data_IF_472337162217
#
_entry.id   IF_472337162217
#
_cell.length_a   1.000
_cell.length_b   1.000
_cell.length_c   1.000
_cell.angle_alpha   90.00
_cell.angle_beta   90.00
_cell.angle_gamma   90.00
#
_symmetry.space_group_name_H-M   'P 1'
#
loop_
_entity.id
_entity.type
_entity.pdbx_description
1 polymer ?
#
# COMPACT_ATOMS: atom_id res chain seq x y z
N UNK A 1 -32.23 -0.69 5.47
CA UNK A 1 -32.41 -0.40 6.50
C UNK A 1 -30.83 -0.16 7.21
N UNK A 2 -30.47 0.99 7.40
CA UNK A 2 -29.17 0.71 8.76
C UNK A 2 -29.06 0.02 9.74
N UNK A 3 -28.62 -1.11 9.85
CA UNK A 3 -28.57 -1.42 10.74
C UNK A 3 -27.95 -0.55 12.14
N UNK A 4 -28.98 -0.61 13.54
CA UNK A 4 -28.58 0.11 14.68
C UNK A 4 -27.98 -0.24 15.32
N UNK A 5 -27.15 -1.50 15.52
CA UNK A 5 -26.29 -2.14 15.87
C UNK A 5 -25.08 -1.20 15.32
N UNK A 6 -25.04 -0.91 14.40
CA UNK A 6 -23.75 0.08 13.73
C UNK A 6 -23.35 0.68 14.77
N UNK A 7 -24.59 1.91 15.35
CA UNK A 7 -24.31 3.25 15.84
C UNK A 7 -23.85 2.86 17.31
N UNK A 8 -24.14 1.62 18.11
CA UNK A 8 -23.84 1.32 19.09
C UNK A 8 -22.46 0.39 19.59
N UNK A 9 -22.04 -0.14 18.64
CA UNK A 9 -20.79 -1.26 18.87
C UNK A 9 -19.88 0.15 17.83
N UNK A 10 -19.86 0.99 17.61
CA UNK A 10 -18.73 1.28 16.70
C UNK A 10 -18.04 2.16 17.57
N UNK A 11 -16.63 2.24 16.81
CA UNK A 11 -15.55 2.71 18.14
C UNK A 11 -15.26 4.00 17.31
N UNK A 12 -16.10 4.83 18.04
CA UNK A 12 -15.96 6.24 17.92
C UNK A 12 -14.95 7.13 18.39
N UNK A 13 -13.50 6.18 19.25
CA UNK A 13 -12.74 6.85 19.61
C UNK A 13 -11.54 6.54 18.56
N UNK A 14 -11.71 5.39 17.48
CA UNK A 14 -10.98 5.40 16.47
C UNK A 14 -11.11 6.64 15.31
N UNK A 15 -12.50 6.60 15.42
CA UNK A 15 -13.27 7.37 14.45
C UNK A 15 -12.05 9.03 14.67
N UNK A 16 -12.47 9.48 15.84
CA UNK A 16 -11.91 11.04 16.16
C UNK A 16 -10.72 11.15 15.96
N UNK A 17 -9.80 10.08 16.44
CA UNK A 17 -8.24 9.85 16.02
C UNK A 17 -7.81 10.18 15.02
N UNK A 18 -8.41 9.50 13.47
CA UNK A 18 -8.30 9.73 12.75
C UNK A 18 -8.51 10.88 11.73
N UNK A 19 -9.83 11.43 12.53
CA UNK A 19 -10.43 12.58 12.13
C UNK A 19 -9.30 13.86 12.68
N UNK A 20 -8.66 13.71 13.90
CA UNK A 20 -7.85 14.66 14.49
C UNK A 20 -6.45 14.20 13.83
N UNK A 21 -6.29 13.35 13.37
CA UNK A 21 -4.66 13.78 12.95
C UNK A 21 -4.60 13.77 11.43
N UNK A 22 -5.95 13.89 10.54
CA UNK A 22 -6.41 14.42 9.15
C UNK A 22 -6.48 15.92 9.46
N UNK A 23 -6.74 16.54 10.59
CA UNK A 23 -7.07 18.03 10.88
C UNK A 23 -5.90 18.59 10.97
N UNK A 24 -5.41 18.09 11.68
CA UNK A 24 -3.71 18.17 12.02
C UNK A 24 -2.84 18.64 10.70
N UNK A 25 -3.07 17.33 9.89
CA UNK A 25 -2.54 17.08 8.53
C UNK A 25 -2.85 18.51 7.16
N UNK A 26 -3.97 18.46 7.38
CA UNK A 26 -4.99 19.58 6.93
C UNK A 26 -3.95 21.16 7.55
N UNK A 27 -3.97 21.14 8.22
CA UNK A 27 -2.98 22.44 9.53
C UNK A 27 -1.58 22.53 8.73
N UNK A 28 -0.96 21.57 8.67
CA UNK A 28 0.55 21.35 8.16
C UNK A 28 0.40 21.86 6.84
N UNK A 29 -0.38 20.97 6.16
CA UNK A 29 -0.16 21.78 4.79
C UNK A 29 -0.50 23.04 4.29
N UNK A 30 -1.38 23.67 4.91
CA UNK A 30 -1.65 25.05 5.07
C UNK A 30 -0.71 25.77 5.43
N UNK A 31 -0.01 25.62 6.95
CA UNK A 31 1.50 25.93 7.27
C UNK A 31 2.45 26.14 6.32
N UNK A 32 2.95 24.69 5.96
CA UNK A 32 3.58 24.44 4.52
C UNK A 32 3.76 25.46 3.43
N UNK A 33 2.18 25.76 3.02
CA UNK A 33 2.30 26.21 1.94
C UNK A 33 1.90 27.58 1.42
N UNK A 34 1.99 28.03 3.25
CA UNK A 34 2.08 29.09 3.13
C UNK A 34 2.82 30.50 1.91
N UNK A 35 2.81 31.42 1.26
CA UNK A 35 3.81 32.16 0.48
C UNK A 35 4.43 33.03 1.15
N UNK A 36 5.67 32.65 0.81
CA UNK A 36 6.36 34.13 1.88
C UNK A 36 6.63 35.46 0.97
N UNK A 37 6.04 35.25 0.25
CA UNK A 37 5.93 37.02 -0.83
C UNK A 37 4.71 36.92 -0.96
N UNK A 38 3.62 38.49 -1.90
CA UNK A 38 2.48 38.31 -2.19
C UNK A 38 2.19 37.47 -3.65
N UNK A 39 2.13 35.98 -3.59
CA UNK A 39 1.59 35.26 -4.60
C UNK A 39 0.59 34.91 -3.82
N UNK A 40 -0.30 34.10 -4.91
CA UNK A 40 -1.55 33.67 -4.25
C UNK A 40 -1.16 32.12 -3.67
N UNK A 41 -1.58 32.10 -2.41
CA UNK A 41 -1.99 31.51 -1.55
C UNK A 41 -2.30 29.51 -1.94
N UNK A 42 -1.50 28.65 -2.25
CA UNK A 42 -2.05 27.72 -2.79
C UNK A 42 -3.05 26.60 -2.15
N UNK A 43 -3.98 26.39 -2.63
CA UNK A 43 -5.60 26.19 -1.94
C UNK A 43 -5.16 24.47 -1.58
N UNK A 44 -4.01 24.27 -1.68
CA UNK A 44 -4.03 22.56 -1.71
C UNK A 44 -4.73 22.02 -0.16
N UNK A 45 -4.61 22.89 1.16
CA UNK A 45 -5.65 22.58 2.17
C UNK A 45 -6.74 22.48 1.76
N UNK A 46 -7.58 23.42 0.92
CA UNK A 46 -8.93 22.95 0.61
C UNK A 46 -9.14 21.94 0.00
N UNK A 47 -8.06 21.33 -1.07
CA UNK A 47 -8.55 19.81 -1.76
C UNK A 47 -8.12 18.78 -0.97
N UNK A 48 -7.60 19.30 0.33
CA UNK A 48 -7.51 17.90 0.93
C UNK A 48 -8.70 18.16 2.07
N UNK A 49 -9.24 18.76 2.26
CA UNK A 49 -10.84 18.42 2.92
C UNK A 49 -11.63 18.43 1.94
N UNK A 50 -11.46 18.63 0.72
CA UNK A 50 -12.57 17.96 -0.04
C UNK A 50 -12.35 16.36 0.16
N UNK A 51 -11.37 16.32 0.20
CA UNK A 51 -10.63 14.30 -0.11
C UNK A 51 -11.30 13.56 1.79
N UNK A 52 -11.27 14.18 2.49
CA UNK A 52 -11.57 14.02 3.60
C UNK A 52 -12.84 13.70 3.47
N UNK A 53 -13.29 15.01 3.36
CA UNK A 53 -14.88 14.96 3.01
C UNK A 53 -15.15 13.31 2.14
N UNK A 54 -14.48 13.29 0.72
CA UNK A 54 -14.80 12.24 0.11
C UNK A 54 -14.94 11.06 0.93
N UNK A 55 -13.58 10.75 1.23
CA UNK A 55 -13.18 9.94 1.84
C UNK A 55 -14.25 9.18 3.15
N UNK A 56 -14.87 9.92 4.12
CA UNK A 56 -15.47 9.78 4.88
C UNK A 56 -17.29 9.38 4.21
N UNK A 57 -17.64 9.69 3.37
CA UNK A 57 -18.92 9.44 2.67
C UNK A 57 -18.57 8.09 2.31
N UNK A 58 -17.09 7.55 1.36
CA UNK A 58 -16.83 6.21 1.09
C UNK A 58 -17.08 5.49 2.69
N UNK A 59 -15.91 5.81 3.76
CA UNK A 59 -16.31 5.28 4.83
C UNK A 59 -17.52 5.00 5.48
N UNK A 60 -18.60 5.92 5.35
CA UNK A 60 -19.76 5.36 5.60
C UNK A 60 -20.89 4.32 4.82
N UNK A 61 -20.48 4.85 3.54
CA UNK A 61 -21.13 3.67 2.39
C UNK A 61 -20.25 2.24 3.15
N UNK A 62 -19.26 2.21 2.99
CA UNK A 62 -18.72 0.76 3.38
C UNK A 62 -18.57 0.20 4.77
N UNK A 63 -19.22 0.88 5.58
CA UNK A 63 -19.38 0.62 7.05
C UNK A 63 -21.10 0.21 7.15
N UNK A 64 -21.96 0.65 6.21
CA UNK A 64 -23.26 0.22 5.99
C UNK A 64 -23.25 -1.36 5.53
N UNK A 65 -22.03 -1.47 4.78
CA UNK A 65 -22.36 -2.74 3.55
C UNK A 65 -21.76 -4.07 4.86
N UNK A 66 -22.69 -5.39 4.63
CA UNK A 66 -21.85 -6.07 5.68
C UNK A 66 -21.04 -6.54 5.14
N UNK A 67 -19.49 -7.07 6.46
CA UNK A 67 -18.48 -7.59 5.72
C UNK A 67 -18.49 -8.93 5.03
N UNK A 68 -19.35 -9.62 5.37
CA UNK A 68 -19.85 -10.68 5.03
C UNK A 68 -19.76 -11.12 3.43
N UNK A 69 -19.93 -9.85 3.11
CA UNK A 69 -19.92 -9.39 1.15
C UNK A 69 -19.07 -9.53 0.91
N UNK A 70 -18.02 -8.60 1.45
CA UNK A 70 -16.84 -8.52 1.17
C UNK A 70 -16.50 -9.74 1.31
N UNK A 71 -16.14 -10.44 2.24
CA UNK A 71 -15.09 -11.66 2.40
C UNK A 71 -16.04 -12.74 1.30
N UNK A 72 -16.92 -13.07 0.69
CA UNK A 72 -17.63 -13.52 -0.23
C UNK A 72 -16.80 -12.93 -1.47
N UNK A 73 -16.67 -11.78 -1.74
CA UNK A 73 -16.13 -11.06 -2.80
C UNK A 73 -14.75 -11.07 -3.31
N UNK A 74 -14.07 -11.30 -2.24
CA UNK A 74 -12.78 -11.32 -2.05
C UNK A 74 -11.57 -11.98 -2.93
N UNK A 75 -11.94 -12.84 -3.79
CA UNK A 75 -11.55 -13.12 -4.84
C UNK A 75 -11.84 -12.33 -6.17
N UNK A 76 -12.68 -11.88 -6.04
CA UNK A 76 -13.35 -10.96 -7.45
C UNK A 76 -12.66 -9.99 -7.02
N UNK A 77 -12.70 -9.18 -5.82
CA UNK A 77 -12.14 -7.98 -6.18
C UNK A 77 -10.65 -7.74 -6.46
N UNK A 78 -10.05 -9.30 -5.82
CA UNK A 78 -8.47 -9.40 -6.14
C UNK A 78 -8.25 -9.38 -7.85
N UNK A 79 -9.11 -10.35 -8.03
CA UNK A 79 -9.09 -10.31 -9.65
C UNK A 79 -9.07 -8.89 -10.36
N UNK A 80 -10.33 -8.23 -9.86
CA UNK A 80 -10.71 -6.60 -10.06
C UNK A 80 -9.38 -6.06 -10.07
N UNK A 81 -8.63 -6.13 -8.90
CA UNK A 81 -7.65 -5.15 -8.86
C UNK A 81 -6.44 -5.72 -9.78
N UNK A 82 -6.18 -7.24 -9.80
CA UNK A 82 -5.26 -7.38 -11.23
C UNK A 82 -5.37 -6.70 -12.43
N UNK A 83 -6.32 -6.75 -12.65
CA UNK A 83 -6.78 -6.52 -14.00
C UNK A 83 -6.56 -4.57 -14.11
N UNK A 84 -6.92 -4.04 -12.93
CA UNK A 84 -6.27 -2.70 -12.79
C UNK A 84 -5.29 -2.58 -12.78
N UNK A 85 -4.25 -3.31 -11.84
CA UNK A 85 -2.86 -3.20 -11.90
C UNK A 85 -2.56 -3.76 -13.88
N UNK A 86 -2.50 -4.29 -14.48
CA UNK A 86 -2.65 -4.36 -16.03
C UNK A 86 -2.98 -2.76 -16.48
N UNK A 87 -4.02 -2.83 -16.41
CA UNK A 87 -4.99 -1.12 -16.96
C UNK A 87 -3.85 -0.09 -16.96
N UNK A 88 -3.41 -0.03 -15.05
CA UNK A 88 -2.03 1.56 -15.54
C UNK A 88 -0.69 0.79 -16.58
N UNK A 89 -0.60 -0.59 -16.40
CA UNK A 89 0.43 -0.31 -17.55
C UNK A 89 0.12 0.09 -18.76
N UNK A 90 -1.06 0.05 -19.58
CA UNK A 90 -1.09 0.59 -20.36
C UNK A 90 -1.51 1.90 -21.13
N UNK A 91 -2.48 2.19 -19.82
CA UNK A 91 -3.57 3.41 -20.01
C UNK A 91 -2.63 4.49 -19.06
N UNK A 92 -1.58 3.93 -18.34
CA UNK A 92 -1.11 5.33 -16.88
C UNK A 92 -0.60 6.21 -17.35
N UNK A 93 -0.25 7.25 -17.01
CA UNK A 93 0.47 8.59 -17.42
C UNK A 93 1.71 8.29 -17.14
N UNK A 94 3.30 8.49 -17.64
CA UNK A 94 4.61 8.56 -17.41
C UNK A 94 4.76 9.69 -17.02
N UNK A 95 4.81 9.78 -14.85
CA UNK A 95 5.21 10.86 -14.30
C UNK A 95 6.85 10.64 -13.63
N UNK A 96 7.71 11.95 -13.56
CA UNK A 96 9.13 10.92 -12.89
C UNK A 96 9.31 9.99 -12.73
N UNK A 97 9.69 9.59 -14.43
CA UNK A 97 9.83 8.32 -14.54
C UNK A 97 9.31 7.09 -14.18
N UNK A 98 7.99 6.96 -13.39
CA UNK A 98 7.21 5.82 -13.32
C UNK A 98 5.93 6.09 -13.92
N UNK A 99 4.99 5.15 -14.66
CA UNK A 99 3.82 5.01 -14.60
C UNK A 99 2.46 4.24 -13.97
N UNK A 100 2.03 5.31 -13.08
CA UNK A 100 1.37 4.73 -11.79
C UNK A 100 0.24 5.81 -11.27
N UNK A 101 -0.28 6.65 -12.23
CA UNK A 101 -1.28 6.92 -12.20
C UNK A 101 -2.92 7.11 -13.68
N UNK A 102 -3.60 6.64 -12.83
CA UNK A 102 -4.54 6.67 -14.09
C UNK A 102 -4.76 8.00 -14.05
N UNK A 103 -4.91 9.08 -15.08
CA UNK A 103 -5.83 10.46 -15.02
C UNK A 103 -7.09 9.88 -15.68
N UNK A 104 -7.78 10.50 -14.66
CA UNK A 104 -9.42 10.45 -15.07
C UNK A 104 -10.09 11.92 -15.12
N UNK A 105 -9.13 12.73 -15.15
CA UNK A 105 -9.34 13.95 -15.50
C UNK A 105 -9.77 15.32 -14.59
N UNK A 106 -10.95 15.09 -13.35
CA UNK A 106 -10.92 15.07 -12.39
C UNK A 106 -10.17 14.93 -11.10
N UNK A 107 -9.83 13.84 -11.40
CA UNK A 107 -8.78 13.01 -10.35
C UNK A 107 -7.58 11.82 -10.98
N UNK A 108 -6.38 11.86 -10.09
CA UNK A 108 -5.74 10.88 -10.73
C UNK A 108 -6.01 9.42 -9.57
N UNK A 109 -6.25 8.02 -10.29
CA UNK A 109 -6.77 6.91 -9.64
C UNK A 109 -5.43 5.94 -9.41
N UNK A 110 -4.88 5.95 -8.63
CA UNK A 110 -3.38 4.90 -8.12
C UNK A 110 -4.07 3.31 -8.01
N UNK A 111 -4.19 2.43 -8.93
CA UNK A 111 -4.46 1.23 -8.90
C UNK A 111 -4.43 0.38 -7.45
N UNK A 112 -2.87 0.76 -7.34
CA UNK A 112 -2.09 -0.10 -6.70
C UNK A 112 -2.03 0.22 -5.06
N UNK A 113 -3.10 1.19 -4.74
CA UNK A 113 -3.28 1.60 -3.13
C UNK A 113 -5.06 0.96 -2.78
N UNK A 114 -5.64 0.80 -4.01
CA UNK A 114 -6.88 -0.61 -4.15
C UNK A 114 -6.39 -1.49 -4.10
N UNK A 115 -5.24 -1.91 -4.43
CA UNK A 115 -4.68 -3.33 -4.73
C UNK A 115 -4.70 -4.10 -3.73
N UNK A 116 -4.06 -3.30 -2.27
CA UNK A 116 -3.49 -3.70 -0.88
C UNK A 116 -4.79 -4.07 -0.57
N UNK A 117 -6.00 -3.23 -0.53
CA UNK A 117 -7.06 -3.76 0.15
C UNK A 117 -7.55 -5.14 0.08
N UNK A 118 -7.59 -5.43 -1.55
CA UNK A 118 -7.99 -6.32 -2.67
C UNK A 118 -6.79 -7.77 -1.91
N UNK A 119 -5.92 -7.49 -1.95
CA UNK A 119 -5.01 -8.52 -1.49
C UNK A 119 -5.34 -9.10 0.18
N UNK A 120 -5.14 -7.93 1.25
CA UNK A 120 -5.60 -8.37 2.31
C UNK A 120 -6.71 -9.27 2.30
N UNK A 121 -7.90 -8.47 1.78
CA UNK A 121 -9.17 -9.19 2.09
C UNK A 121 -9.06 -10.94 0.96
N UNK A 122 -8.62 -11.23 -0.07
CA UNK A 122 -7.97 -12.49 -0.59
C UNK A 122 -7.27 -13.29 -0.09
N UNK A 123 -5.92 -12.79 0.81
CA UNK A 123 -5.07 -13.00 1.56
C UNK A 123 -5.86 -13.76 2.99
N UNK A 124 -6.64 -12.83 3.72
CA UNK A 124 -7.52 -13.23 4.63
C UNK A 124 -8.52 -14.47 4.59
N UNK A 125 -9.21 -14.20 3.22
CA UNK A 125 -10.05 -15.31 3.17
C UNK A 125 -9.77 -16.50 2.58
N UNK A 126 -8.11 -16.87 2.25
CA UNK A 126 -7.61 -17.82 2.08
C UNK A 126 -6.94 -18.25 3.21
N UNK A 127 -6.32 -17.84 4.06
CA UNK A 127 -5.17 -17.92 5.39
C UNK A 127 -7.06 -18.61 6.12
N UNK A 128 -7.97 -18.02 6.22
CA UNK A 128 -9.30 -18.36 7.42
C UNK A 128 -9.80 -19.70 6.89
N UNK A 129 -9.83 -20.52 5.99
CA UNK A 129 -9.65 -21.51 5.32
C UNK A 129 -8.98 -22.56 5.95
N UNK A 130 -7.63 -21.82 6.05
CA UNK A 130 -6.33 -22.87 6.37
C UNK A 130 -6.12 -23.00 7.98
N UNK A 131 -6.37 -21.74 8.48
CA UNK A 131 -6.42 -21.71 9.86
C UNK A 131 -7.04 -23.02 10.66
N UNK A 132 -8.19 -23.36 10.29
CA UNK A 132 -9.16 -24.04 10.75
C UNK A 132 -8.69 -25.56 10.54
N UNK A 133 -7.67 -26.07 9.93
CA UNK A 133 -6.90 -27.10 9.45
C UNK A 133 -5.82 -27.40 10.26
N UNK A 134 -4.58 -26.50 10.24
CA UNK A 134 -3.38 -26.62 11.23
C UNK A 134 -2.18 -25.67 10.76
N UNK A 135 -1.18 -25.73 11.44
CA UNK A 135 -0.07 -24.86 11.14
C UNK A 135 0.12 -24.69 9.79
N UNK A 136 0.94 -23.55 9.47
CA UNK A 136 1.47 -23.29 7.90
C UNK A 136 2.62 -23.62 7.44
N UNK A 137 2.34 -24.75 6.42
CA UNK A 137 3.90 -25.55 6.16
C UNK A 137 4.38 -24.73 4.72
N UNK A 138 5.64 -25.46 4.56
CA UNK A 138 6.49 -25.12 3.70
C UNK A 138 5.50 -24.93 2.24
N UNK A 139 4.76 -25.90 1.97
CA UNK A 139 3.80 -25.92 0.64
C UNK A 139 2.70 -25.23 0.91
N UNK A 140 2.28 -24.83 1.55
CA UNK A 140 0.94 -23.72 1.86
C UNK A 140 1.91 -22.37 1.39
N UNK A 141 2.70 -22.09 2.41
CA UNK A 141 3.83 -20.47 2.08
C UNK A 141 3.87 -20.84 0.34
N UNK A 142 4.48 -21.63 -0.17
CA UNK A 142 4.65 -21.66 -1.62
C UNK A 142 3.43 -21.60 -2.54
N UNK A 143 2.45 -22.13 -2.58
CA UNK A 143 0.98 -21.71 -2.67
C UNK A 143 0.60 -19.84 -2.30
N UNK A 144 0.70 -19.53 -1.18
CA UNK A 144 0.42 -18.45 -1.16
C UNK A 144 1.47 -17.42 -2.11
N UNK A 145 2.56 -17.47 -2.29
CA UNK A 145 3.34 -16.97 -2.87
C UNK A 145 2.88 -17.08 -4.15
N UNK A 146 2.93 -18.28 -4.89
CA UNK A 146 3.17 -18.15 -6.28
C UNK A 146 1.42 -17.94 -7.14
N UNK A 147 0.32 -17.52 -6.30
CA UNK A 147 -1.09 -17.61 -6.47
C UNK A 147 -1.52 -15.63 -6.15
N UNK A 148 -1.23 -15.73 -4.88
CA UNK A 148 -1.62 -14.12 -4.60
C UNK A 148 -0.37 -13.00 -4.52
N UNK A 149 0.93 -13.37 -4.73
CA UNK A 149 2.34 -12.38 -4.57
C UNK A 149 2.90 -11.99 -5.98
N UNK A 150 3.12 -13.37 -6.59
CA UNK A 150 4.07 -13.05 -7.87
C UNK A 150 4.01 -12.28 -8.76
N UNK A 151 2.55 -12.91 -9.29
CA UNK A 151 1.81 -12.52 -10.38
C UNK A 151 2.09 -10.17 -10.13
N UNK A 152 1.44 -10.16 -9.06
CA UNK A 152 1.02 -8.47 -8.58
C UNK A 152 2.41 -7.85 -8.23
N UNK A 153 3.27 -8.90 -7.76
CA UNK A 153 4.76 -8.26 -7.67
C UNK A 153 5.31 -7.74 -8.90
N UNK A 154 5.52 -8.57 -9.94
CA UNK A 154 5.94 -8.39 -11.08
C UNK A 154 5.32 -7.69 -11.96
N UNK A 155 3.48 -7.40 -11.71
CA UNK A 155 3.06 -6.15 -12.52
C UNK A 155 3.19 -5.03 -11.48
N UNK A 156 3.62 -4.96 -10.67
CA UNK A 156 3.98 -3.32 -10.05
C UNK A 156 5.45 -3.22 -9.80
N UNK A 157 6.39 -3.94 -9.76
CA UNK A 157 7.72 -3.94 -10.24
C UNK A 157 8.34 -3.16 -11.63
N UNK A 158 6.79 -3.87 -12.70
CA UNK A 158 7.00 -2.76 -14.03
C UNK A 158 6.62 -1.40 -14.00
N UNK A 159 5.90 -1.07 -12.89
CA UNK A 159 5.66 0.17 -12.45
C UNK A 159 6.52 1.18 -12.02
N UNK A 160 8.07 0.64 -12.33
CA UNK A 160 8.82 0.97 -11.14
C UNK A 160 8.61 0.91 -9.56
N UNK A 161 7.25 0.60 -9.29
CA UNK A 161 7.38 0.68 -7.91
C UNK A 161 7.27 -0.32 -6.76
N UNK A 162 9.03 0.09 -6.18
CA UNK A 162 9.45 -0.86 -5.17
C UNK A 162 8.71 -0.57 -3.80
N UNK A 163 8.66 0.53 -3.60
CA UNK A 163 7.92 0.47 -1.71
C UNK A 163 6.35 -0.10 -1.77
N UNK A 164 5.95 -0.25 -2.67
CA UNK A 164 4.44 -0.94 -2.85
C UNK A 164 4.36 -2.39 -2.70
N UNK A 165 5.84 -2.62 -3.15
CA UNK A 165 5.68 -4.52 -3.07
C UNK A 165 6.17 -5.08 -1.95
N UNK A 166 7.13 -3.70 -1.77
CA UNK A 166 8.15 -4.24 -0.05
C UNK A 166 6.62 -4.21 1.08
N UNK A 167 5.44 -2.79 0.81
CA UNK A 167 4.56 -3.55 1.49
C UNK A 167 3.80 -4.40 1.79
N UNK A 168 3.26 -4.82 -0.19
CA UNK A 168 2.97 -5.89 -0.34
C UNK A 168 3.43 -7.56 0.68
N UNK A 169 4.75 -7.52 0.54
CA UNK A 169 5.66 -8.50 1.58
C UNK A 169 5.17 -8.49 2.66
N UNK A 170 5.91 -6.94 3.47
CA UNK A 170 4.91 -6.94 4.79
C UNK A 170 3.55 -7.19 5.26
N UNK A 171 2.51 -6.64 4.55
CA UNK A 171 0.90 -7.61 4.53
C UNK A 171 1.35 -9.12 5.08
N UNK A 172 2.12 -10.08 3.72
CA UNK A 172 2.24 -11.37 3.70
C UNK A 172 2.48 -11.81 4.90
N UNK A 173 4.13 -11.24 5.65
CA UNK A 173 4.23 -11.91 6.68
C UNK A 173 3.71 -11.74 8.03
N UNK A 174 3.35 -10.47 8.25
CA UNK A 174 2.06 -10.01 8.85
C UNK A 174 1.31 -10.93 9.20
N UNK A 175 0.30 -11.30 8.48
CA UNK A 175 -1.10 -11.94 8.40
C UNK A 175 -0.48 -13.62 8.17
N UNK A 176 0.50 -13.77 7.59
CA UNK A 176 0.67 -14.99 7.92
C UNK A 176 1.50 -15.67 9.05
N UNK A 177 2.22 -15.01 10.26
CA UNK A 177 2.55 -14.92 11.46
C UNK A 177 1.45 -14.91 12.18
N UNK A 178 0.24 -14.26 12.23
CA UNK A 178 -1.14 -14.26 13.07
C UNK A 178 -1.70 -15.54 12.73
N UNK A 179 -1.49 -16.51 11.53
CA UNK A 179 -2.04 -17.78 11.64
C UNK A 179 -1.16 -18.34 12.00
N UNK A 180 -0.22 -18.30 12.31
CA UNK A 180 0.83 -19.40 12.80
C UNK A 180 1.87 -20.06 12.01
N UNK A 181 3.17 -19.84 11.54
CA UNK A 181 3.77 -20.20 10.60
C UNK A 181 4.98 -21.21 11.38
N UNK A 182 5.31 -22.67 10.89
CA UNK A 182 6.18 -23.45 11.43
C UNK A 182 7.84 -22.98 11.52
N UNK A 183 8.17 -22.48 13.09
CA UNK A 183 9.16 -21.87 13.84
C UNK A 183 10.20 -21.81 12.52
N UNK A 184 10.47 -23.23 12.32
CA UNK A 184 11.78 -23.37 11.36
C UNK A 184 11.69 -23.05 9.88
N UNK A 185 10.59 -22.69 9.27
CA UNK A 185 10.74 -22.05 8.20
C UNK A 185 10.80 -20.39 8.29
N UNK A 186 10.53 -20.06 9.50
CA UNK A 186 10.47 -18.58 9.83
C UNK A 186 12.42 -18.54 9.84
N UNK A 187 12.60 -19.38 10.68
CA UNK A 187 14.34 -19.52 11.10
C UNK A 187 15.18 -19.41 9.48
N UNK A 188 14.71 -20.27 8.71
CA UNK A 188 15.19 -19.95 7.23
C UNK A 188 15.14 -19.41 6.55
N UNK A 189 14.24 -18.81 6.51
CA UNK A 189 13.87 -17.40 6.01
C UNK A 189 14.66 -16.17 6.46
N UNK A 190 14.75 -16.42 7.98
CA UNK A 190 15.17 -15.24 8.36
C UNK A 190 16.99 -15.19 7.77
N UNK A 191 17.21 -16.62 7.90
CA UNK A 191 18.89 -16.33 7.55
C UNK A 191 18.87 -16.17 5.75
N UNK A 192 17.67 -16.98 5.03
CA UNK A 192 18.05 -16.60 3.53
C UNK A 192 18.13 -15.21 3.39
N UNK A 193 17.44 -14.39 3.96
CA UNK A 193 17.59 -12.35 3.45
C UNK A 193 18.43 -11.89 4.55
N UNK A 194 18.76 -13.06 5.76
CA UNK A 194 20.55 -12.14 6.32
C UNK A 194 21.45 -12.77 5.50
N UNK A 195 21.44 -13.87 4.31
CA UNK A 195 22.69 -14.18 3.42
C UNK A 195 22.90 -13.45 2.15
N UNK A 196 21.56 -13.20 1.58
CA UNK A 196 21.05 -12.62 0.43
C UNK A 196 21.38 -11.35 0.40
N UNK A 197 21.70 -10.48 1.69
CA UNK A 197 21.45 -9.56 1.74
C UNK A 197 22.73 -8.68 1.19
N UNK A 198 23.96 -8.74 1.36
CA UNK A 198 25.26 -8.73 0.70
C UNK A 198 24.64 -9.08 -0.70
N UNK A 199 24.69 -9.74 -1.39
CA UNK A 199 24.86 -10.75 -2.69
C UNK A 199 23.39 -10.13 -3.68
N UNK A 200 21.89 -9.40 -2.97
CA UNK A 200 21.39 -8.51 -3.27
C UNK A 200 21.17 -7.30 -3.29
N UNK A 201 22.45 -6.67 -2.45
CA UNK A 201 23.25 -5.47 -2.46
C UNK A 201 23.73 -5.26 -3.61
N UNK A 202 24.97 -5.82 -3.76
CA UNK A 202 25.99 -5.52 -5.01
C UNK A 202 25.20 -5.56 -6.06
N UNK A 203 24.27 -6.62 -6.43
CA UNK A 203 23.20 -7.26 -7.74
C UNK A 203 22.45 -5.96 -8.05
N UNK A 204 21.99 -6.09 -7.24
CA UNK A 204 20.45 -4.71 -7.30
C UNK A 204 21.16 -3.19 -7.50
N UNK A 205 22.19 -3.11 -6.87
CA UNK A 205 23.18 -1.83 -7.21
C UNK A 205 23.27 -1.46 -8.22
N UNK A 206 23.96 -2.78 -9.26
CA UNK A 206 24.07 -2.76 -10.56
C UNK A 206 23.05 -2.17 -11.68
N UNK A 207 22.11 -2.79 -11.01
CA UNK A 207 20.67 -2.76 -12.10
C UNK A 207 19.95 -1.68 -11.66
N UNK A 208 20.07 -0.31 -10.45
CA UNK A 208 19.05 0.49 -9.83
C UNK A 208 19.79 1.47 -10.66
N UNK A 209 18.21 2.18 -10.87
CA UNK A 209 18.44 3.32 -12.07
C UNK A 209 19.50 4.50 -10.78
N UNK A 210 19.69 6.03 -11.67
CA UNK A 210 20.34 6.55 -10.89
C UNK A 210 20.14 6.90 -10.06
N UNK A 211 18.33 8.04 -10.26
CA UNK A 211 17.45 8.21 -9.09
C UNK A 211 17.84 7.37 -7.72
N UNK A 212 17.39 5.69 -8.41
CA UNK A 212 17.21 5.22 -6.96
C UNK A 212 18.73 4.87 -6.10
N UNK A 213 19.64 4.96 -6.81
CA UNK A 213 20.78 4.87 -5.93
C UNK A 213 21.19 6.25 -5.51
N UNK A 214 21.07 7.52 -5.91
CA UNK A 214 21.00 9.07 -5.35
C UNK A 214 19.87 9.34 -4.26
N UNK A 215 19.20 8.57 -4.28
CA UNK A 215 18.69 8.33 -2.92
C UNK A 215 18.33 7.58 -1.66
N UNK A 216 19.34 6.16 -2.05
CA UNK A 216 20.23 5.60 -0.92
C UNK A 216 20.93 6.10 -0.09
N UNK A 217 22.26 6.98 -1.28
CA UNK A 217 23.46 7.47 -1.13
C UNK A 217 22.94 8.84 -0.16
N UNK A 218 21.43 9.69 -0.77
CA UNK A 218 21.12 10.70 0.34
C UNK A 218 20.66 10.73 1.89
N UNK A 219 19.90 8.80 1.42
CA UNK A 219 19.30 8.83 2.66
C UNK A 219 20.53 8.07 3.76
N UNK A 220 21.44 7.84 3.65
CA UNK A 220 22.79 7.22 4.08
C UNK A 220 23.62 8.06 4.76
N UNK A 221 23.75 8.98 4.11
CA UNK A 221 24.63 10.36 4.32
C UNK A 221 23.92 11.74 3.75
N UNK A 222 23.15 12.20 4.72
CA UNK A 222 22.49 13.41 4.32
C UNK A 222 23.37 14.46 3.80
N UNK A 223 24.92 14.53 4.03
CA UNK A 223 25.24 15.92 3.79
C UNK A 223 26.20 15.92 2.55
N UNK A 224 25.69 14.74 1.82
CA UNK A 224 26.21 14.89 0.25
C UNK A 224 25.08 15.14 -0.13
N UNK A 225 23.82 15.48 0.21
CA UNK A 225 22.56 15.77 -0.81
C UNK A 225 23.02 17.51 -0.55
N UNK A 226 23.83 18.02 -1.30
CA UNK A 226 23.92 19.65 -1.33
C UNK A 226 23.03 19.77 -2.39
N UNK A 227 22.39 19.27 -3.42
CA UNK A 227 21.45 19.66 -4.46
C UNK A 227 20.02 19.03 -4.60
N UNK A 228 19.12 18.61 -3.43
CA UNK A 228 18.07 18.24 -3.12
C UNK A 228 17.37 16.94 -4.11
N UNK A 229 18.41 16.06 -4.54
CA UNK A 229 18.48 15.13 -4.98
C UNK A 229 17.50 14.13 -4.53
N UNK A 230 17.57 14.15 -3.38
CA UNK A 230 17.10 13.14 -2.06
C UNK A 230 15.07 13.50 -2.08
N UNK A 231 14.89 14.35 -2.30
CA UNK A 231 13.58 15.17 -2.61
C UNK A 231 12.97 15.83 -3.77
N UNK A 232 13.47 15.42 -4.77
CA UNK A 232 12.10 14.86 -5.88
C UNK A 232 11.80 13.99 -6.27
#
# INVERSE_FOLDING_TARGET
MIDRRLLKNFDWGILFAVLAISLIGVMTIYSATRPVLDAEQQTYYLKQLYWICLGLICFFVVVSIDYRWFIKSAYVFFLIGIVLLILVLVAGRKGSGAQRWIPLGFMSFQPSEFFKIFFVMALSRYLSGIWRNEILGMMELTKIVLIFVLLPAILILKQPHLGTVMILLFILLSMTLTVGIRKKIVVVGLIIVLISLPFVGTILWGELKTYQKQRIIAFVNPYVDQQGEGYH
#
